data_IF_413568421130
#
_entry.id   IF_413568421130
#
_cell.length_a   1.000
_cell.length_b   1.000
_cell.length_c   1.000
_cell.angle_alpha   90.00
_cell.angle_beta   90.00
_cell.angle_gamma   90.00
#
_symmetry.space_group_name_H-M   'P 1'
#
loop_
_entity.id
_entity.type
_entity.pdbx_description
1 polymer ?
#
# COMPACT_ATOMS: atom_id res chain seq x y z
N UNK A 1 19.05 -18.36 -22.04
CA UNK A 1 19.02 -17.16 -20.79
C UNK A 1 18.36 -16.05 -21.50
N UNK A 2 17.25 -15.34 -21.01
CA UNK A 2 16.91 -14.40 -21.20
C UNK A 2 17.55 -13.05 -20.46
N UNK A 3 17.69 -11.83 -21.13
CA UNK A 3 17.88 -10.95 -20.44
C UNK A 3 16.51 -10.24 -19.49
N UNK A 4 17.35 -9.42 -18.41
CA UNK A 4 15.95 -8.96 -17.47
C UNK A 4 15.24 -7.31 -18.37
N UNK A 5 13.80 -7.82 -18.05
CA UNK A 5 12.88 -6.50 -19.16
C UNK A 5 12.54 -5.67 -18.20
N UNK A 6 12.03 -4.06 -18.63
CA UNK A 6 11.59 -3.49 -17.88
C UNK A 6 10.45 -3.57 -17.79
N UNK A 7 10.14 -3.32 -16.11
CA UNK A 7 8.29 -3.31 -16.23
C UNK A 7 7.70 -2.40 -16.04
N UNK A 8 6.60 -1.80 -16.58
CA UNK A 8 6.03 -0.92 -16.83
C UNK A 8 4.95 -0.86 -15.39
N UNK A 9 4.64 -0.09 -15.39
CA UNK A 9 3.42 0.49 -14.24
C UNK A 9 2.51 1.24 -15.03
N UNK A 10 1.35 0.57 -15.79
CA UNK A 10 0.44 1.42 -16.23
C UNK A 10 -0.85 1.45 -15.31
N UNK A 11 -2.22 2.23 -15.86
CA UNK A 11 -3.25 2.67 -15.15
C UNK A 11 -3.81 1.34 -15.99
N UNK A 12 -3.76 0.98 -17.22
CA UNK A 12 -4.26 0.46 -18.14
C UNK A 12 -4.53 -0.98 -16.94
N UNK A 13 -3.50 -1.50 -16.91
CA UNK A 13 -3.78 -2.87 -16.22
C UNK A 13 -4.59 -3.27 -15.25
N UNK A 14 -4.99 -2.15 -14.70
CA UNK A 14 -6.77 -2.30 -13.84
C UNK A 14 -7.57 -2.72 -14.49
N UNK A 15 -7.39 -2.73 -15.74
CA UNK A 15 -8.48 -3.00 -16.89
C UNK A 15 -8.63 -4.39 -17.02
N UNK A 16 -7.39 -5.45 -17.39
CA UNK A 16 -7.10 -6.41 -18.02
C UNK A 16 -6.89 -7.44 -17.13
N UNK A 17 -6.63 -7.01 -15.57
CA UNK A 17 -6.31 -8.09 -14.12
C UNK A 17 -7.01 -7.99 -13.54
N UNK A 18 -6.96 -9.30 -12.67
CA UNK A 18 -7.95 -9.19 -11.86
C UNK A 18 -7.05 -8.87 -10.30
N UNK A 19 -7.66 -8.25 -9.67
CA UNK A 19 -6.66 -7.89 -8.18
C UNK A 19 -6.77 -9.07 -7.48
N UNK A 20 -6.27 -8.85 -6.41
CA UNK A 20 -6.76 -9.94 -5.03
C UNK A 20 -7.06 -8.57 -4.65
N UNK A 21 -8.18 -8.97 -3.75
CA UNK A 21 -9.19 -8.54 -2.91
C UNK A 21 -9.20 -9.30 -1.25
N UNK A 22 -9.27 -8.09 -0.60
CA UNK A 22 -8.85 -8.46 1.02
C UNK A 22 -9.65 -7.94 1.91
N UNK A 23 -9.40 -7.79 2.91
CA UNK A 23 -9.58 -7.18 4.55
C UNK A 23 -8.57 -7.12 4.95
N UNK A 24 -8.76 -5.83 6.11
CA UNK A 24 -7.84 -6.00 7.13
C UNK A 24 -8.26 -7.17 8.14
N UNK A 25 -7.56 -7.98 8.91
CA UNK A 25 -8.08 -8.89 10.19
C UNK A 25 -9.28 -7.79 11.09
N UNK A 26 -10.44 -8.19 10.83
CA UNK A 26 -11.01 -7.95 11.74
C UNK A 26 -10.90 -7.37 13.52
N UNK A 27 -10.60 -7.70 14.00
CA UNK A 27 -9.80 -7.39 15.30
C UNK A 27 -8.88 -6.00 14.78
N UNK A 28 -8.40 -5.56 13.78
CA UNK A 28 -8.10 -4.12 13.37
C UNK A 28 -8.77 -3.18 13.12
N UNK A 29 -9.70 -3.58 12.63
CA UNK A 29 -10.80 -2.27 11.74
C UNK A 29 -11.39 -1.31 12.78
N UNK A 30 -11.26 -0.46 12.51
CA UNK A 30 -11.75 0.82 13.45
C UNK A 30 -13.05 1.38 13.11
N UNK A 31 -13.51 1.66 11.38
CA UNK A 31 -14.25 1.98 11.11
C UNK A 31 -15.00 1.59 9.86
N UNK A 32 -15.80 1.48 9.15
CA UNK A 32 -15.94 1.44 8.09
C UNK A 32 -15.73 -0.04 7.08
N UNK A 33 -15.74 -0.31 5.72
CA UNK A 33 -15.42 -1.07 5.54
C UNK A 33 -14.44 -1.55 4.46
N UNK A 34 -12.95 -1.09 4.87
CA UNK A 34 -11.70 -0.71 3.89
C UNK A 34 -11.66 -2.11 2.89
N UNK A 35 -12.25 -2.81 2.32
CA UNK A 35 -12.21 -3.09 1.26
C UNK A 35 -10.64 -3.01 0.28
N UNK A 36 -9.84 -3.74 0.44
CA UNK A 36 -8.45 -3.55 -0.30
C UNK A 36 -8.51 -4.47 -1.41
N UNK A 37 -7.78 -3.43 -2.48
CA UNK A 37 -7.43 -4.30 -4.18
C UNK A 37 -6.09 -4.59 -4.39
N UNK A 38 -5.53 -4.93 -4.77
CA UNK A 38 -3.51 -5.11 -5.18
C UNK A 38 -3.76 -5.35 -6.59
N UNK A 39 -2.80 -4.48 -7.01
CA UNK A 39 -2.53 -5.52 -8.70
C UNK A 39 -1.09 -5.15 -8.77
N UNK A 40 -0.43 -6.55 -7.96
CA UNK A 40 1.34 -7.02 -8.30
C UNK A 40 1.50 -6.76 -9.74
N UNK A 41 2.33 -5.75 -10.05
CA UNK A 41 3.31 -5.70 -11.02
C UNK A 41 4.44 -6.08 -11.47
N UNK A 42 5.04 -6.00 -9.85
CA UNK A 42 6.47 -6.92 -10.02
C UNK A 42 7.28 -7.60 -8.55
N UNK A 43 7.79 -8.49 -8.47
CA UNK A 43 8.33 -9.00 -7.52
C UNK A 43 9.40 -9.67 -7.76
N UNK A 44 10.26 -9.35 -6.79
CA UNK A 44 11.72 -10.18 -7.47
C UNK A 44 11.98 -11.58 -6.98
N UNK A 45 12.80 -12.07 -7.19
CA UNK A 45 13.09 -13.63 -6.98
C UNK A 45 13.02 -14.10 -5.61
N UNK A 46 13.93 -12.94 -4.98
CA UNK A 46 14.10 -13.11 -3.46
C UNK A 46 13.09 -12.95 -2.54
N UNK A 47 11.97 -12.42 -3.23
CA UNK A 47 10.57 -11.48 -2.72
C UNK A 47 10.59 -10.44 -1.41
N UNK A 48 11.27 -9.86 -1.78
CA UNK A 48 11.54 -8.66 -1.01
C UNK A 48 11.30 -7.26 -1.34
N UNK A 49 11.26 -7.38 -2.91
CA UNK A 49 10.76 -5.95 -3.32
C UNK A 49 9.76 -6.58 -4.31
N UNK A 50 8.75 -5.40 -4.06
CA UNK A 50 7.78 -5.21 -4.65
C UNK A 50 7.16 -4.14 -5.17
N UNK A 51 6.11 -4.56 -6.15
CA UNK A 51 5.88 -2.92 -6.60
C UNK A 51 4.31 -2.77 -7.56
N UNK A 52 3.50 -1.96 -7.30
CA UNK A 52 2.57 -2.55 -7.66
C UNK A 52 1.57 -1.44 -7.73
N UNK A 53 0.14 -1.64 -7.11
CA UNK A 53 -0.85 -0.58 -7.35
C UNK A 53 -1.87 -1.19 -6.20
N UNK A 54 -2.45 0.04 -5.14
CA UNK A 54 -3.38 -0.61 -4.16
C UNK A 54 -4.33 0.20 -4.20
N UNK A 55 -5.64 -0.21 -3.90
CA UNK A 55 -6.53 0.49 -4.06
C UNK A 55 -7.69 -0.04 -2.78
N UNK A 56 -8.26 1.04 -1.95
CA UNK A 56 -8.99 0.63 -0.52
C UNK A 56 -10.18 1.69 -0.76
N UNK A 57 -11.32 0.97 -0.09
CA UNK A 57 -12.36 1.78 0.14
C UNK A 57 -12.26 2.18 1.63
N UNK A 58 -13.54 3.48 1.60
CA UNK A 58 -13.36 4.14 2.84
C UNK A 58 -13.49 3.03 4.04
N UNK A 59 -12.57 3.57 5.15
CA UNK A 59 -12.95 2.78 6.41
C UNK A 59 -11.97 3.31 7.41
N UNK A 60 -10.90 2.33 8.19
CA UNK A 60 -10.02 3.18 8.97
C UNK A 60 -9.69 1.51 9.69
N UNK A 61 -8.51 1.43 9.76
CA UNK A 61 -7.98 0.36 10.57
C UNK A 61 -6.34 0.81 10.90
N UNK A 62 -6.11 -0.30 12.18
CA UNK A 62 -4.49 -0.14 12.24
C UNK A 62 -3.32 -1.08 11.70
N UNK A 63 -2.30 -0.47 11.48
CA UNK A 63 -1.68 -1.03 10.92
C UNK A 63 0.09 -0.71 11.61
N UNK A 64 0.55 -2.23 11.40
CA UNK A 64 2.01 -1.97 11.90
C UNK A 64 3.19 -2.78 10.72
N UNK A 65 4.01 -1.98 10.13
CA UNK A 65 4.59 -2.25 8.95
C UNK A 65 6.44 -3.02 9.19
N UNK A 66 6.02 -4.08 8.93
CA UNK A 66 7.39 -4.97 8.72
C UNK A 66 8.35 -4.63 7.79
N UNK A 67 8.12 -4.00 7.00
CA UNK A 67 8.80 -3.48 5.48
C UNK A 67 8.57 -1.98 5.27
N UNK A 68 9.37 -1.57 4.63
CA UNK A 68 9.84 -0.03 3.93
C UNK A 68 8.77 0.01 2.74
N UNK A 69 8.41 1.06 2.96
CA UNK A 69 7.37 1.50 2.21
C UNK A 69 7.42 2.61 1.34
N UNK A 70 7.53 3.11 -0.42
CA UNK A 70 7.56 3.96 -0.76
C UNK A 70 6.09 4.20 -1.38
N UNK A 71 5.26 5.18 -0.88
CA UNK A 71 3.71 5.53 -1.86
C UNK A 71 3.75 6.69 -3.05
N UNK A 72 3.19 6.69 -3.78
CA UNK A 72 2.49 7.78 -4.17
C UNK A 72 0.83 7.86 -4.45
N UNK A 73 0.37 8.43 -3.91
CA UNK A 73 -0.98 8.72 -3.79
C UNK A 73 -1.70 8.98 -5.64
N UNK A 74 -2.49 8.21 -6.48
CA UNK A 74 -2.96 8.34 -7.58
C UNK A 74 -4.30 9.29 -7.23
N UNK A 75 -5.11 9.05 -6.86
CA UNK A 75 -6.61 9.79 -5.91
C UNK A 75 -6.85 9.19 -5.07
N UNK A 76 -7.59 10.25 -4.61
CA UNK A 76 -8.56 10.35 -3.37
C UNK A 76 -8.13 10.65 -1.95
N UNK A 77 -8.08 10.43 -0.92
CA UNK A 77 -7.69 11.27 0.22
C UNK A 77 -7.85 10.05 1.42
N UNK A 78 -6.80 10.03 2.09
CA UNK A 78 -6.38 9.37 3.33
C UNK A 78 -5.47 10.16 4.46
N UNK A 79 -6.03 9.59 5.56
CA UNK A 79 -4.82 10.12 6.63
C UNK A 79 -4.06 8.64 7.13
N UNK A 80 -2.69 9.48 7.85
CA UNK A 80 -1.81 8.02 8.03
C UNK A 80 -1.56 8.75 9.70
N UNK A 81 -2.16 8.17 10.53
CA UNK A 81 -1.60 8.60 12.39
C UNK A 81 -0.80 7.76 12.83
N UNK A 82 0.22 8.08 13.55
CA UNK A 82 1.52 7.41 13.89
C UNK A 82 0.60 6.86 15.55
N UNK A 83 1.47 6.13 16.03
CA UNK A 83 1.40 5.94 17.18
C UNK A 83 1.99 6.72 18.80
N UNK A 84 2.18 7.91 17.91
CA UNK A 84 2.18 9.55 18.68
C UNK A 84 1.57 10.63 18.37
N UNK A 85 0.34 9.84 18.11
CA UNK A 85 -0.83 10.63 17.49
C UNK A 85 -0.60 11.50 16.84
N UNK A 86 0.69 12.00 15.61
CA UNK A 86 1.14 12.60 14.46
C UNK A 86 -0.09 12.53 13.55
N UNK A 87 -0.75 12.96 12.56
CA UNK A 87 -1.25 12.97 11.85
C UNK A 87 -0.68 13.51 10.16
N UNK A 88 -0.94 12.85 9.36
CA UNK A 88 -0.33 13.06 8.30
C UNK A 88 -1.48 13.02 7.21
N UNK A 89 -2.01 13.69 6.35
CA UNK A 89 -3.13 13.42 5.36
C UNK A 89 -2.68 13.93 4.16
N UNK A 90 -2.90 12.44 3.26
CA UNK A 90 -2.65 12.74 1.77
C UNK A 90 -3.41 12.54 0.65
N UNK A 91 -2.76 13.33 -0.76
CA UNK A 91 -3.82 13.10 -1.70
C UNK A 91 -3.13 12.97 -2.98
N UNK A 92 -3.79 13.27 -4.06
CA UNK A 92 -3.06 13.07 -5.56
C UNK A 92 -1.63 13.35 -5.29
N UNK A 93 -1.24 12.96 -5.96
CA UNK A 93 0.19 13.40 -6.13
C UNK A 93 1.10 13.74 -4.49
N UNK A 94 0.70 12.92 -3.54
CA UNK A 94 1.49 13.08 -2.68
C UNK A 94 2.63 11.87 -2.64
N UNK A 95 3.77 12.02 -2.51
CA UNK A 95 4.41 10.65 -2.23
C UNK A 95 5.31 10.90 -0.48
N UNK A 96 6.14 10.00 -0.31
CA UNK A 96 6.21 9.49 1.26
C UNK A 96 6.33 7.82 1.49
N UNK A 97 7.12 7.53 2.40
CA UNK A 97 7.46 6.68 2.72
C UNK A 97 7.06 6.37 4.41
N UNK A 98 6.80 5.44 4.24
CA UNK A 98 6.29 4.79 5.73
C UNK A 98 7.58 3.63 6.23
N UNK A 99 8.45 4.09 6.80
CA UNK A 99 9.42 3.29 7.43
C UNK A 99 9.28 1.91 8.49
N UNK A 100 9.75 0.87 8.05
CA UNK A 100 9.75 -0.35 8.90
C UNK A 100 9.63 0.34 10.50
N UNK A 101 8.92 -0.97 11.18
CA UNK A 101 8.36 -0.26 12.23
C UNK A 101 7.33 0.44 12.88
N UNK A 102 6.81 1.06 12.14
CA UNK A 102 5.28 2.71 11.48
C UNK A 102 4.44 1.27 12.35
N UNK A 103 3.83 1.98 13.37
CA UNK A 103 2.76 1.89 14.60
C UNK A 103 1.37 2.74 13.83
N UNK A 104 0.13 2.24 13.85
CA UNK A 104 -1.01 3.40 13.70
C UNK A 104 -1.79 3.38 13.24
N UNK A 105 -2.87 4.19 12.80
CA UNK A 105 -4.23 3.84 11.68
C UNK A 105 -3.97 4.26 10.36
N UNK A 106 -4.62 3.63 9.50
CA UNK A 106 -4.73 4.27 8.11
C UNK A 106 -5.94 4.37 8.20
N UNK A 107 -6.47 5.84 7.38
CA UNK A 107 -8.20 6.03 7.14
C UNK A 107 -7.85 6.48 5.96
N UNK A 108 -9.04 5.56 5.60
CA UNK A 108 -9.04 6.12 4.13
C UNK A 108 -10.73 6.93 3.71
N UNK A 109 -10.20 8.27 3.41
CA UNK A 109 -11.84 9.04 3.87
C UNK A 109 -12.12 9.33 2.21
N UNK A 110 -11.57 9.38 1.20
CA UNK A 110 -12.25 8.83 -0.29
C UNK A 110 -11.77 7.44 -0.80
N UNK A 111 -11.65 6.84 -1.62
CA UNK A 111 -11.51 5.62 -2.26
C UNK A 111 -10.00 6.22 -2.55
N UNK A 112 -8.71 5.55 -1.94
CA UNK A 112 -7.55 6.04 -2.27
C UNK A 112 -7.01 5.29 -3.15
N UNK A 113 -6.08 5.19 -4.25
CA UNK A 113 -5.14 4.27 -4.92
C UNK A 113 -3.81 4.93 -5.14
N UNK A 114 -3.31 3.60 -5.01
CA UNK A 114 -1.50 4.60 -4.60
C UNK A 114 -0.76 3.09 -5.55
N UNK A 115 0.29 3.89 -6.16
CA UNK A 115 1.69 2.90 -6.51
C UNK A 115 2.13 2.93 -5.09
N UNK A 116 2.37 1.49 -5.09
CA UNK A 116 3.67 0.86 -4.00
C UNK A 116 4.93 0.32 -4.66
N UNK A 117 5.73 0.78 -3.82
CA UNK A 117 7.35 -0.12 -3.58
C UNK A 117 7.28 -0.46 -2.39
N UNK A 118 7.50 -1.88 -1.92
CA UNK A 118 7.72 -2.49 -0.89
C UNK A 118 8.96 -3.03 -0.71
N UNK A 119 9.92 -3.02 0.19
CA UNK A 119 10.89 -3.61 0.29
C UNK A 119 11.00 -4.58 1.44
N UNK A 120 11.31 -5.67 1.95
CA UNK A 120 11.38 -6.21 3.21
C UNK A 120 12.50 -7.12 2.88
N UNK A 121 13.33 -6.37 4.05
CA UNK A 121 14.70 -6.66 4.41
C UNK A 121 14.77 -8.53 4.84
N UNK A 122 13.89 -8.70 5.21
CA UNK A 122 14.04 -10.10 5.85
C UNK A 122 13.95 -10.09 7.32
N UNK A 123 14.16 -11.15 7.73
CA UNK A 123 14.78 -11.47 9.26
C UNK A 123 15.80 -10.68 9.38
N UNK A 124 16.33 -9.64 10.52
CA UNK A 124 17.09 -9.41 11.10
C UNK A 124 17.53 -10.23 11.76
N UNK A 125 18.89 -10.70 11.49
CA UNK A 125 19.78 -11.72 12.16
C UNK A 125 21.24 -10.91 12.85
#
# INVERSE_FOLDING_TARGET
>A
MSSPHITRLIEESLLTSEPVEYLPAPEKILSGNPRQRVWSHYTDTDQKFSVGIWECEPGAWRIHYTEEEYCRVMMGRSRLTNADGVVREVTAGDEFVIPRGFEGVWEVIERTRKVYVIYEAGDAQ
#
